data_IF_052181552955
#
_entry.id   IF_052181552955
#
_cell.length_a   1.000
_cell.length_b   1.000
_cell.length_c   1.000
_cell.angle_alpha   90.00
_cell.angle_beta   90.00
_cell.angle_gamma   90.00
#
_symmetry.space_group_name_H-M   'P 1'
#
loop_
_entity.id
_entity.type
_entity.pdbx_description
1 polymer ?
#
# COMPACT_ATOMS: atom_id res chain seq x y z
N UNK A 1 10.44 12.09 -2.30
CA UNK A 1 9.79 13.46 -1.75
C UNK A 1 8.54 12.81 -1.33
N UNK A 2 7.67 12.21 0.02
CA UNK A 2 6.91 11.97 0.33
C UNK A 2 6.24 12.93 0.58
N UNK A 3 4.26 12.74 0.39
CA UNK A 3 3.25 13.91 0.25
C UNK A 3 2.54 13.22 1.32
N UNK A 4 2.15 13.36 2.65
CA UNK A 4 1.04 12.57 3.20
C UNK A 4 -0.30 12.86 2.68
N UNK A 5 -1.00 11.35 2.84
CA UNK A 5 -2.26 11.57 1.71
C UNK A 5 -3.62 10.83 2.98
N UNK A 6 -4.49 11.23 3.26
CA UNK A 6 -5.32 10.72 4.33
C UNK A 6 -6.63 10.29 3.60
N UNK A 7 -6.50 8.98 3.31
CA UNK A 7 -7.88 8.23 2.99
C UNK A 7 -8.95 7.67 3.99
N UNK A 8 -10.15 7.40 3.82
CA UNK A 8 -10.38 6.28 4.30
C UNK A 8 -10.67 5.00 3.90
N UNK A 9 -10.42 3.81 3.92
CA UNK A 9 -10.82 2.50 3.27
C UNK A 9 -11.75 2.09 4.26
N UNK A 10 -12.26 0.81 3.42
CA UNK A 10 -13.33 -0.16 4.01
C UNK A 10 -12.83 -1.01 5.11
N UNK A 11 -13.22 -1.32 6.28
CA UNK A 11 -12.91 -1.72 7.64
C UNK A 11 -12.04 -3.27 7.19
N UNK A 12 -12.78 -3.92 6.11
CA UNK A 12 -11.74 -4.95 5.99
C UNK A 12 -10.68 -4.72 4.94
N UNK A 13 -10.14 -3.80 4.28
CA UNK A 13 -9.39 -3.37 3.88
C UNK A 13 -7.76 -3.05 4.30
N UNK A 14 -8.59 -2.25 5.42
CA UNK A 14 -7.57 -1.67 6.64
C UNK A 14 -6.92 -3.09 7.17
N UNK A 15 -8.13 -3.85 7.86
CA UNK A 15 -7.40 -4.83 8.57
C UNK A 15 -6.54 -5.49 8.01
N UNK A 16 -6.83 -6.08 6.23
CA UNK A 16 -5.89 -6.70 5.58
C UNK A 16 -4.66 -6.07 5.18
N UNK A 17 -4.58 -4.66 4.99
CA UNK A 17 -3.37 -4.09 5.15
C UNK A 17 -2.37 -4.21 6.17
N UNK A 18 -2.97 -3.98 7.22
CA UNK A 18 -2.51 -4.12 8.70
C UNK A 18 -1.64 -5.68 8.58
N UNK A 19 -2.54 -6.64 8.34
CA UNK A 19 -2.13 -7.97 8.25
C UNK A 19 -1.30 -8.34 7.26
N UNK A 20 -1.02 -8.04 6.10
CA UNK A 20 0.22 -7.98 4.69
C UNK A 20 1.14 -7.60 5.37
N UNK A 21 1.41 -5.95 6.12
CA UNK A 21 2.60 -5.84 6.30
C UNK A 21 3.56 -6.69 7.52
N UNK A 22 2.70 -7.06 8.21
CA UNK A 22 3.39 -7.90 9.58
C UNK A 22 3.85 -8.87 9.23
N UNK A 23 3.32 -9.26 8.29
CA UNK A 23 3.29 -10.97 7.52
C UNK A 23 4.86 -11.10 6.63
N UNK A 24 4.69 -9.77 5.60
CA UNK A 24 5.68 -9.67 5.17
C UNK A 24 6.71 -8.78 6.11
N UNK A 25 7.07 -8.27 6.93
CA UNK A 25 8.26 -7.97 8.05
C UNK A 25 8.15 -9.44 8.51
N UNK A 26 7.69 -10.10 8.90
CA UNK A 26 7.69 -11.81 10.00
C UNK A 26 8.65 -12.52 8.84
N UNK A 27 8.75 -12.49 7.17
CA UNK A 27 9.01 -13.18 6.36
C UNK A 27 10.73 -12.61 6.00
N UNK A 28 10.96 -11.40 6.47
CA UNK A 28 11.74 -10.62 5.86
C UNK A 28 11.78 -10.06 4.29
N UNK A 29 10.49 -10.59 3.85
CA UNK A 29 10.16 -9.82 2.71
C UNK A 29 9.16 -8.43 2.54
N UNK A 30 9.66 -7.71 1.04
CA UNK A 30 9.05 -6.42 1.10
C UNK A 30 7.70 -6.87 -0.17
N UNK A 31 7.11 -5.50 0.22
CA UNK A 31 7.07 -4.69 1.15
C UNK A 31 6.48 -5.09 1.96
N UNK A 32 7.22 -4.40 3.33
CA UNK A 32 6.82 -4.35 4.86
C UNK A 32 6.52 -3.65 5.94
N UNK A 33 6.14 -2.57 4.36
CA UNK A 33 4.84 -1.00 5.49
C UNK A 33 4.00 -0.62 4.78
N UNK A 34 3.26 -0.74 5.47
CA UNK A 34 1.72 -0.44 4.96
C UNK A 34 1.97 0.78 4.03
N UNK A 35 2.63 1.92 3.80
CA UNK A 35 3.41 2.46 2.93
C UNK A 35 3.46 2.22 1.23
N UNK A 36 4.70 1.41 1.57
CA UNK A 36 5.32 0.60 0.33
C UNK A 36 4.15 -0.17 -0.19
N UNK A 37 2.96 -1.14 0.92
CA UNK A 37 2.36 -1.70 0.04
C UNK A 37 1.07 -0.71 -0.49
N UNK A 38 0.74 0.23 0.13
CA UNK A 38 -0.29 1.67 -0.39
C UNK A 38 0.00 2.14 -2.35
N UNK A 39 1.79 2.26 -2.02
CA UNK A 39 2.51 2.74 -2.83
C UNK A 39 2.78 2.18 -4.54
N UNK A 40 2.86 0.82 -3.96
CA UNK A 40 3.00 0.17 -5.16
C UNK A 40 1.28 -0.36 -5.75
N UNK A 41 -0.14 -0.40 -4.84
CA UNK A 41 -0.40 -0.07 -5.58
C UNK A 41 -1.50 0.69 -6.19
N UNK A 42 -1.21 2.11 -5.73
CA UNK A 42 -2.07 3.67 -6.04
C UNK A 42 -1.30 3.19 -7.36
N UNK A 43 0.48 3.28 -7.38
CA UNK A 43 1.18 3.51 -8.37
C UNK A 43 0.51 2.93 -9.50
N UNK A 44 0.42 1.07 -9.18
CA UNK A 44 0.00 0.55 -10.62
C UNK A 44 -1.45 0.57 -11.39
N UNK A 45 -2.31 0.99 -10.17
CA UNK A 45 -3.85 1.45 -10.66
C UNK A 45 -3.57 2.97 -11.55
N UNK A 46 -2.83 3.57 -10.72
CA UNK A 46 -2.57 5.13 -11.63
C UNK A 46 -1.94 4.62 -13.05
N UNK A 47 -0.80 4.18 -12.53
CA UNK A 47 -0.24 4.32 -14.13
C UNK A 47 -1.14 3.22 -15.15
N UNK A 48 -1.70 2.52 -14.92
CA UNK A 48 -2.46 1.52 -15.55
C UNK A 48 -4.10 2.42 -16.40
N UNK A 49 -4.49 3.61 -15.52
CA UNK A 49 -4.83 4.38 -16.42
C UNK A 49 -4.39 5.80 -16.99
N UNK A 50 -3.05 6.15 -16.67
CA UNK A 50 -2.57 7.14 -17.22
C UNK A 50 -2.10 8.46 -16.90
N UNK A 51 -2.83 8.02 -14.89
CA UNK A 51 -2.49 9.09 -14.07
C UNK A 51 -1.69 8.83 -13.80
N UNK A 52 -0.02 8.78 -13.91
CA UNK A 52 0.79 8.18 -13.13
C UNK A 52 2.08 8.35 -14.21
N UNK A 53 3.01 8.72 -14.69
CA UNK A 53 3.69 8.91 -15.62
C UNK A 53 4.75 7.93 -15.23
#
# INVERSE_FOLDING_TARGET
MLVPVTIRLPRRTAQALRRAHLEQRLKDAKPDTQQEIAEEALADWLAKYGYLD
#
